data_IF_744214198612
#
_entry.id   IF_744214198612
#
_cell.length_a   1.000
_cell.length_b   1.000
_cell.length_c   1.000
_cell.angle_alpha   90.00
_cell.angle_beta   90.00
_cell.angle_gamma   90.00
#
_symmetry.space_group_name_H-M   'P 1'
#
loop_
_entity.id
_entity.type
_entity.pdbx_description
1 polymer ?
#
# COMPACT_ATOMS: atom_id res chain seq x y z
N UNK A 1 9.37 -15.04 -47.83
CA UNK A 1 9.13 -15.00 -46.41
C UNK A 1 7.22 -14.47 -46.39
N UNK A 2 6.29 -15.25 -46.39
CA UNK A 2 4.92 -15.09 -45.94
C UNK A 2 4.07 -14.34 -45.32
N UNK A 3 3.23 -13.45 -45.84
CA UNK A 3 2.45 -12.02 -45.00
C UNK A 3 2.30 -12.25 -43.69
N UNK A 4 2.11 -13.67 -43.31
CA UNK A 4 0.98 -13.74 -42.46
C UNK A 4 1.34 -13.92 -41.12
N UNK A 5 3.13 -13.68 -41.18
CA UNK A 5 4.38 -14.48 -39.86
C UNK A 5 4.36 -12.99 -39.40
N UNK A 6 4.02 -12.02 -40.26
CA UNK A 6 4.42 -10.62 -39.62
C UNK A 6 3.19 -10.33 -38.34
N UNK A 7 1.97 -10.53 -38.91
CA UNK A 7 0.75 -10.22 -38.20
C UNK A 7 0.54 -10.97 -36.28
N UNK A 8 1.36 -12.34 -36.33
CA UNK A 8 1.44 -12.96 -35.77
C UNK A 8 2.57 -12.69 -34.65
N UNK A 9 3.82 -12.52 -34.98
CA UNK A 9 4.54 -11.88 -34.57
C UNK A 9 4.07 -10.77 -33.67
N UNK A 10 3.56 -9.41 -33.87
CA UNK A 10 2.71 -8.70 -33.36
C UNK A 10 2.03 -8.88 -31.87
N UNK A 11 1.04 -9.92 -32.28
CA UNK A 11 0.09 -10.19 -31.49
C UNK A 11 0.84 -10.92 -30.27
N UNK A 12 1.43 -11.58 -30.19
CA UNK A 12 2.47 -12.43 -29.63
C UNK A 12 3.61 -11.77 -28.62
N UNK A 13 3.75 -10.47 -29.41
CA UNK A 13 4.32 -9.38 -28.17
C UNK A 13 3.09 -8.70 -27.81
N UNK A 14 2.28 -7.77 -28.29
CA UNK A 14 1.30 -7.56 -27.28
C UNK A 14 0.52 -8.36 -26.38
N UNK A 15 0.49 -9.37 -27.03
CA UNK A 15 0.05 -10.51 -25.58
C UNK A 15 1.09 -11.08 -24.04
N UNK A 16 1.79 -11.11 -24.85
CA UNK A 16 3.47 -10.70 -23.71
C UNK A 16 3.21 -9.53 -22.60
N UNK A 17 3.72 -8.83 -23.77
CA UNK A 17 3.05 -7.18 -22.96
C UNK A 17 2.09 -7.10 -21.63
N UNK A 18 0.67 -7.49 -22.16
CA UNK A 18 -0.30 -7.94 -21.26
C UNK A 18 -0.41 -8.20 -19.81
N UNK A 19 0.27 -9.35 -19.93
CA UNK A 19 0.33 -10.70 -19.40
C UNK A 19 1.59 -10.06 -18.22
N UNK A 20 2.84 -9.90 -18.51
CA UNK A 20 3.78 -9.18 -17.75
C UNK A 20 3.59 -8.42 -16.38
N UNK A 21 2.14 -7.60 -16.51
CA UNK A 21 1.62 -6.84 -15.76
C UNK A 21 1.02 -7.80 -14.59
N UNK A 22 0.54 -8.68 -14.76
CA UNK A 22 -0.35 -9.46 -13.53
C UNK A 22 0.95 -9.86 -12.55
N UNK A 23 2.18 -10.44 -12.51
CA UNK A 23 3.22 -10.70 -12.21
C UNK A 23 3.65 -10.22 -10.84
N UNK A 24 3.58 -8.52 -10.47
CA UNK A 24 4.30 -8.05 -9.74
C UNK A 24 2.99 -7.89 -8.26
N UNK A 25 2.35 -9.19 -7.52
CA UNK A 25 1.41 -8.65 -6.97
C UNK A 25 1.16 -9.38 -5.74
N UNK A 26 2.85 -8.97 -5.21
CA UNK A 26 2.53 -9.76 -3.63
C UNK A 26 4.61 -8.83 -2.71
N UNK A 27 4.69 -7.78 -2.48
CA UNK A 27 5.31 -7.04 -1.62
C UNK A 27 5.39 -6.70 -0.36
N UNK A 28 6.20 -6.67 -0.04
CA UNK A 28 6.34 -6.36 1.64
C UNK A 28 5.33 -4.70 1.96
N UNK A 29 4.66 -4.93 2.99
CA UNK A 29 4.02 -3.28 3.24
C UNK A 29 4.92 -2.35 3.66
N UNK A 30 4.19 -1.54 3.59
CA UNK A 30 4.69 0.08 4.01
C UNK A 30 4.66 -0.35 5.42
N UNK A 31 6.13 0.45 6.40
CA UNK A 31 5.97 0.71 7.50
C UNK A 31 4.95 1.61 8.33
N UNK A 32 4.42 2.12 9.77
CA UNK A 32 3.36 2.45 9.97
C UNK A 32 3.66 3.56 11.09
N UNK A 33 3.44 4.66 11.23
CA UNK A 33 3.61 5.33 12.44
C UNK A 33 1.85 5.74 12.69
N UNK A 34 1.11 5.56 14.39
CA UNK A 34 0.27 6.21 14.93
C UNK A 34 0.43 7.28 15.87
N UNK A 35 -0.25 8.44 15.57
CA UNK A 35 -0.31 9.57 16.20
C UNK A 35 -1.35 9.36 17.40
N UNK A 36 -1.47 8.34 18.77
CA UNK A 36 -2.47 8.94 19.39
C UNK A 36 -2.70 9.72 19.92
N UNK A 37 -3.88 10.89 20.10
CA UNK A 37 -4.14 11.56 21.49
C UNK A 37 -4.27 11.65 22.56
N UNK A 38 -3.62 11.82 23.44
CA UNK A 38 -4.32 11.38 25.12
C UNK A 38 -5.64 11.19 25.34
N UNK A 39 -5.94 10.26 26.13
CA UNK A 39 -7.19 10.24 26.60
C UNK A 39 -8.02 9.02 25.72
N UNK A 40 -7.65 8.89 24.44
CA UNK A 40 -8.10 8.13 23.65
C UNK A 40 -8.00 6.98 23.97
N UNK A 41 -9.43 6.09 24.50
CA UNK A 41 -9.08 4.71 25.00
C UNK A 41 -10.43 4.14 24.00
N UNK A 42 -10.19 2.29 23.74
CA UNK A 42 -10.90 1.89 23.14
C UNK A 42 -10.73 1.84 21.61
N UNK A 43 -11.41 1.05 21.07
CA UNK A 43 -10.96 0.65 19.79
C UNK A 43 -10.95 2.37 18.82
N UNK A 44 -9.98 1.85 17.80
CA UNK A 44 -9.25 2.87 16.73
C UNK A 44 -9.47 2.46 15.50
N UNK A 45 -10.29 3.15 14.89
CA UNK A 45 -11.06 2.94 13.52
C UNK A 45 -10.36 3.89 12.22
N UNK A 46 -10.10 3.10 11.17
CA UNK A 46 -8.79 3.70 10.12
C UNK A 46 -9.71 2.94 9.22
N UNK A 47 -10.78 4.08 7.94
CA UNK A 47 -11.26 3.79 7.16
C UNK A 47 -10.11 4.32 5.80
N UNK A 48 -9.91 3.46 5.03
CA UNK A 48 -8.82 3.35 3.99
C UNK A 48 -9.76 4.05 2.56
N UNK A 49 -8.97 4.19 1.72
CA UNK A 49 -9.84 4.69 0.75
C UNK A 49 -10.61 5.24 0.06
N UNK A 50 -10.26 6.43 1.16
CA UNK A 50 -11.43 7.35 1.17
C UNK A 50 -11.47 9.13 0.28
N UNK A 51 -11.89 9.35 -1.15
CA UNK A 51 -11.72 9.95 -1.60
C UNK A 51 -11.32 11.77 -1.12
N UNK A 52 -12.61 11.84 0.11
CA UNK A 52 -12.70 12.95 1.06
C UNK A 52 -11.80 12.64 2.52
N UNK A 53 -10.76 11.83 2.34
CA UNK A 53 -10.51 10.98 3.68
C UNK A 53 -9.32 12.45 3.79
N UNK A 54 -8.35 12.37 4.98
CA UNK A 54 -7.32 12.84 5.09
C UNK A 54 -5.80 12.43 3.87
N UNK A 55 -5.44 13.63 3.30
CA UNK A 55 -4.22 12.85 2.78
C UNK A 55 -3.26 12.17 2.97
N UNK A 56 -2.63 11.35 2.09
CA UNK A 56 -1.41 10.21 2.92
C UNK A 56 -0.07 11.05 3.16
N UNK A 57 0.41 10.89 4.34
CA UNK A 57 1.12 11.37 4.93
C UNK A 57 2.06 10.93 5.10
N UNK A 58 3.66 10.58 5.00
CA UNK A 58 4.61 10.12 5.59
C UNK A 58 5.65 10.85 6.25
N UNK A 59 6.42 10.16 7.49
CA UNK A 59 7.29 10.19 8.01
C UNK A 59 8.38 9.03 7.76
N UNK A 60 9.51 9.54 7.86
CA UNK A 60 10.72 8.31 8.02
C UNK A 60 10.58 7.21 6.74
N UNK A 61 9.90 7.65 5.95
CA UNK A 61 9.73 6.80 4.91
C UNK A 61 8.50 5.83 5.42
N UNK A 62 7.69 6.04 6.10
CA UNK A 62 6.43 4.90 7.16
C UNK A 62 5.08 6.34 6.65
N UNK A 63 4.28 4.93 6.61
CA UNK A 63 2.41 6.01 6.32
C UNK A 63 2.43 6.27 8.27
N UNK A 64 1.94 7.73 7.75
CA UNK A 64 1.78 8.57 9.38
C UNK A 64 0.23 9.00 9.44
N UNK A 65 -0.44 8.14 10.43
CA UNK A 65 -1.56 8.35 10.52
C UNK A 65 -2.23 8.74 11.98
N UNK A 66 -2.36 10.27 11.81
CA UNK A 66 -2.68 11.24 12.81
C UNK A 66 -4.27 10.66 13.15
N UNK A 67 -4.04 9.79 14.44
CA UNK A 67 -5.47 9.31 14.80
C UNK A 67 -6.79 10.76 15.54
N UNK A 68 -7.54 10.59 15.32
CA UNK A 68 -8.64 12.01 15.53
C UNK A 68 -8.75 11.62 16.80
N UNK A 69 -9.18 12.63 17.90
CA UNK A 69 -9.39 12.46 19.93
C UNK A 69 -11.20 11.23 19.45
N UNK A 70 -11.43 11.33 18.22
CA UNK A 70 -12.91 10.38 17.87
C UNK A 70 -12.38 9.11 17.91
N UNK A 71 -11.25 8.78 17.88
CA UNK A 71 -10.92 7.58 17.37
C UNK A 71 -10.77 7.15 15.55
N UNK A 72 -11.91 7.90 14.89
CA UNK A 72 -11.60 7.28 13.52
C UNK A 72 -11.42 8.90 12.62
N UNK A 73 -10.54 7.69 11.42
CA UNK A 73 -9.96 7.99 10.70
C UNK A 73 -9.96 7.65 9.61
N UNK A 74 -10.55 8.83 8.60
CA UNK A 74 -10.54 8.64 7.06
C UNK A 74 -9.46 8.90 6.35
N UNK A 75 -9.01 7.91 5.31
CA UNK A 75 -7.13 8.23 4.92
C UNK A 75 -7.79 8.22 3.20
N UNK A 76 -7.30 8.96 2.59
CA UNK A 76 -6.32 8.34 1.44
C UNK A 76 -5.78 7.21 0.83
N UNK A 77 -5.12 7.14 1.99
CA UNK A 77 -4.10 5.84 1.83
C UNK A 77 -4.95 4.48 1.73
N UNK A 78 -4.13 3.62 0.39
CA UNK A 78 -5.08 2.57 0.00
C UNK A 78 -4.65 1.51 1.11
N UNK A 79 -5.43 0.02 1.30
CA UNK A 79 -5.06 -1.09 2.64
C UNK A 79 -3.81 -1.32 2.14
N UNK A 80 -2.91 -1.43 3.39
CA UNK A 80 -1.88 -1.69 3.62
C UNK A 80 -1.33 -3.31 3.69
N UNK A 81 -1.25 -3.71 2.28
CA UNK A 81 -1.51 -5.32 1.96
C UNK A 81 -0.05 -6.05 1.38
N UNK A 82 0.06 -6.88 2.26
CA UNK A 82 1.91 -7.38 2.34
C UNK A 82 2.13 -8.70 3.15
N UNK A 83 3.55 -8.50 3.07
CA UNK A 83 4.43 -9.46 4.40
C UNK A 83 4.92 -8.36 4.86
N UNK A 84 4.82 -8.86 6.65
CA UNK A 84 5.54 -8.03 7.24
C UNK A 84 6.73 -8.30 7.35
N UNK A 85 8.30 -7.77 7.23
CA UNK A 85 9.61 -8.62 7.71
C UNK A 85 9.51 -8.17 9.17
N UNK A 86 10.62 -9.06 9.88
CA UNK A 86 10.88 -9.31 10.94
C UNK A 86 11.62 -8.42 11.86
N UNK A 87 12.47 -8.00 10.61
CA UNK A 87 13.72 -6.97 10.66
C UNK A 87 12.97 -5.70 11.29
N UNK A 88 11.86 -5.38 10.75
CA UNK A 88 11.32 -4.01 11.18
C UNK A 88 10.29 -3.98 12.30
N UNK A 89 10.17 -4.80 12.89
CA UNK A 89 9.73 -5.02 14.25
C UNK A 89 10.73 -5.19 15.46
N UNK A 90 12.01 -5.25 14.97
CA UNK A 90 12.98 -5.28 16.03
C UNK A 90 14.18 -3.85 16.09
N UNK A 91 13.44 -3.22 14.97
CA UNK A 91 13.78 -1.88 15.08
C UNK A 91 13.33 -0.78 16.18
N UNK A 92 11.72 -1.45 16.33
CA UNK A 92 11.31 -0.39 17.18
C UNK A 92 10.79 -1.21 19.02
N UNK A 93 11.87 -2.05 18.94
CA UNK A 93 11.80 -2.66 20.37
C UNK A 93 13.40 -2.33 20.76
N UNK A 94 14.24 -1.94 20.00
CA UNK A 94 15.96 -1.57 20.65
C UNK A 94 15.83 -0.28 21.50
N UNK A 95 15.14 0.83 21.02
CA UNK A 95 15.01 2.35 21.69
C UNK A 95 14.51 2.08 23.36
#
# INVERSE_FOLDING_TARGET
MSPSSRRFRGIVFFTCLFLYSCLKSGGSQDGEIYYIPEGVTGSILVLFDCEDGKPEQWKDGKRLYLIPPSGILKTQFKANTGWILFEDQLSETKK
#
